data_IF_148751580580
#
_entry.id   IF_148751580580
#
_cell.length_a   1.000
_cell.length_b   1.000
_cell.length_c   1.000
_cell.angle_alpha   90.00
_cell.angle_beta   90.00
_cell.angle_gamma   90.00
#
_symmetry.space_group_name_H-M   'P 1'
#
loop_
_entity.id
_entity.type
_entity.pdbx_description
1 polymer ?
#
# COMPACT_ATOMS: atom_id res chain seq x y z
N UNK A 1 -27.77 9.05 14.23
CA UNK A 1 -27.27 9.47 12.76
C UNK A 1 -27.69 9.95 11.87
N UNK A 2 -27.60 11.14 10.87
CA UNK A 2 -28.59 11.26 10.33
C UNK A 2 -29.02 10.77 8.79
N UNK A 3 -29.64 11.05 8.46
CA UNK A 3 -30.88 9.89 7.35
C UNK A 3 -29.60 9.78 6.39
N UNK A 4 -29.29 11.07 6.36
CA UNK A 4 -27.83 10.96 4.89
C UNK A 4 -27.12 10.25 4.96
N UNK A 5 -26.35 10.30 6.27
CA UNK A 5 -25.59 9.10 6.69
C UNK A 5 -25.88 7.76 6.64
N UNK A 6 -26.67 7.16 7.14
CA UNK A 6 -27.91 6.35 7.20
C UNK A 6 -27.99 5.84 5.69
N UNK A 7 -28.18 6.42 4.80
CA UNK A 7 -28.56 5.96 3.36
C UNK A 7 -27.11 5.68 2.31
N UNK A 8 -26.09 6.32 2.64
CA UNK A 8 -24.72 6.57 2.24
C UNK A 8 -24.18 5.09 2.80
N UNK A 9 -24.35 4.70 3.56
CA UNK A 9 -23.66 3.91 4.35
C UNK A 9 -24.39 2.38 3.83
N UNK A 10 -25.72 2.70 3.69
CA UNK A 10 -26.86 1.41 3.34
C UNK A 10 -25.99 1.02 1.70
N UNK A 11 -25.69 1.81 0.90
CA UNK A 11 -24.99 1.80 -0.05
C UNK A 11 -23.33 0.98 -0.09
N UNK A 12 -22.77 1.39 0.86
CA UNK A 12 -21.98 0.98 1.32
C UNK A 12 -21.60 -0.70 1.72
N UNK A 13 -22.74 -1.09 2.33
CA UNK A 13 -23.35 -2.41 3.12
C UNK A 13 -23.70 -2.73 1.28
N UNK A 14 -24.11 -2.64 0.71
CA UNK A 14 -24.35 -3.61 -0.75
C UNK A 14 -23.21 -4.02 -1.22
N UNK A 15 -22.40 -2.80 -1.97
CA UNK A 15 -20.91 -2.87 -2.28
C UNK A 15 -20.02 -3.32 -1.47
N UNK A 16 -19.75 -4.10 -0.33
CA UNK A 16 -19.16 -4.63 0.32
C UNK A 16 -19.51 -6.05 0.43
N UNK A 17 -21.08 -6.28 0.14
CA UNK A 17 -21.08 -8.05 -0.07
C UNK A 17 -21.21 -7.94 -1.50
N UNK A 18 -21.44 -7.31 -2.09
CA UNK A 18 -20.90 -7.75 -3.56
C UNK A 18 -19.82 -8.07 -3.79
N UNK A 19 -18.54 -7.28 -3.51
CA UNK A 19 -17.26 -7.78 -3.66
C UNK A 19 -16.55 -7.84 -2.30
N UNK A 20 -17.34 -9.05 -1.37
CA UNK A 20 -16.33 -10.07 0.00
C UNK A 20 -15.77 -11.03 -0.58
N UNK A 21 -15.05 -10.99 -0.14
CA UNK A 21 -14.37 -12.21 -0.11
C UNK A 21 -14.98 -13.52 0.97
N UNK A 22 -15.72 -13.99 0.58
CA UNK A 22 -16.67 -15.14 1.87
C UNK A 22 -16.13 -15.92 2.54
N UNK A 23 -14.88 -16.50 1.40
CA UNK A 23 -14.11 -17.50 2.40
C UNK A 23 -13.29 -16.56 3.89
N UNK A 24 -12.72 -15.52 3.40
CA UNK A 24 -11.96 -14.55 4.55
C UNK A 24 -12.69 -14.66 5.17
N UNK A 25 -13.93 -14.08 4.86
CA UNK A 25 -14.69 -13.82 6.05
C UNK A 25 -15.34 -14.19 6.80
N UNK A 26 -15.83 -15.97 6.33
CA UNK A 26 -16.29 -16.79 6.90
C UNK A 26 -15.00 -17.53 7.97
N UNK A 27 -14.36 -17.13 7.43
CA UNK A 27 -12.90 -17.89 8.44
C UNK A 27 -12.45 -16.71 9.90
N UNK A 28 -12.34 -15.59 9.18
CA UNK A 28 -12.62 -14.22 10.49
C UNK A 28 -14.00 -14.61 11.24
N UNK A 29 -14.93 -14.34 10.77
CA UNK A 29 -16.29 -15.05 11.83
C UNK A 29 -15.80 -16.30 12.48
N UNK A 30 -15.74 -17.30 12.27
CA UNK A 30 -15.08 -17.92 12.67
C UNK A 30 -14.33 -17.92 13.79
N UNK A 31 -13.06 -17.66 13.71
CA UNK A 31 -12.14 -17.53 14.56
C UNK A 31 -12.76 -16.53 15.75
N UNK A 32 -13.29 -15.29 15.22
CA UNK A 32 -13.96 -14.61 16.41
C UNK A 32 -14.85 -15.02 17.25
N UNK A 33 -15.89 -15.75 16.73
CA UNK A 33 -16.62 -17.11 17.64
C UNK A 33 -16.12 -17.60 18.49
N UNK A 34 -15.36 -18.21 18.40
CA UNK A 34 -13.91 -19.19 19.15
C UNK A 34 -13.45 -18.24 20.37
N UNK A 35 -12.76 -17.30 19.58
CA UNK A 35 -12.12 -16.09 20.85
C UNK A 35 -12.94 -15.82 21.93
N UNK A 36 -14.42 -15.36 21.42
CA UNK A 36 -15.04 -14.47 22.49
C UNK A 36 -16.33 -15.19 22.63
N UNK A 37 -16.74 -16.97 22.32
CA UNK A 37 -17.46 -17.30 22.95
C UNK A 37 -18.78 -16.85 22.34
N UNK A 38 -19.00 -15.74 21.94
CA UNK A 38 -20.40 -15.09 21.16
C UNK A 38 -21.06 -16.20 20.11
N UNK A 39 -22.49 -16.08 19.93
CA UNK A 39 -23.41 -16.68 19.12
C UNK A 39 -23.20 -15.96 17.69
N UNK A 40 -23.55 -16.44 16.94
CA UNK A 40 -23.58 -15.81 15.41
C UNK A 40 -24.72 -14.64 15.50
N UNK A 41 -25.68 -14.60 15.78
CA UNK A 41 -26.47 -13.28 15.64
C UNK A 41 -25.72 -12.36 16.72
N UNK A 42 -25.14 -12.61 17.34
CA UNK A 42 -25.03 -11.38 18.58
C UNK A 42 -23.73 -11.15 18.01
N UNK A 43 -22.60 -11.47 17.08
CA UNK A 43 -21.15 -11.55 16.38
C UNK A 43 -21.80 -10.65 14.91
N UNK A 44 -22.43 -10.69 14.27
CA UNK A 44 -23.25 -10.82 12.80
C UNK A 44 -23.92 -9.03 13.27
N UNK A 45 -24.77 -9.30 14.47
CA UNK A 45 -25.46 -7.90 14.24
C UNK A 45 -24.48 -6.69 14.71
N UNK A 46 -23.31 -6.86 15.85
CA UNK A 46 -22.44 -5.95 15.77
C UNK A 46 -21.44 -5.47 15.28
N UNK A 47 -21.21 -6.70 14.18
CA UNK A 47 -20.67 -6.52 13.42
C UNK A 47 -21.23 -5.88 12.00
N UNK A 48 -22.53 -5.55 11.85
CA UNK A 48 -23.15 -4.51 10.97
C UNK A 48 -23.25 -3.34 11.53
N UNK A 49 -23.72 -3.41 12.89
CA UNK A 49 -23.90 -1.84 13.69
C UNK A 49 -22.65 -1.27 13.72
N UNK A 50 -21.55 -2.03 13.96
CA UNK A 50 -20.39 -1.57 13.57
C UNK A 50 -19.89 -0.81 12.47
N UNK A 51 -20.48 -1.27 11.41
CA UNK A 51 -19.94 -0.84 10.18
C UNK A 51 -21.08 0.37 9.96
N UNK A 52 -22.46 0.60 10.48
CA UNK A 52 -23.19 1.75 10.60
C UNK A 52 -22.73 2.81 11.36
N UNK A 53 -21.77 2.75 12.47
CA UNK A 53 -21.94 3.21 13.81
C UNK A 53 -20.10 4.48 13.42
N UNK A 54 -19.62 3.27 13.15
CA UNK A 54 -17.70 3.93 12.65
C UNK A 54 -17.51 4.15 11.62
N UNK A 55 -18.22 4.11 10.21
CA UNK A 55 -18.19 4.08 8.97
C UNK A 55 -16.86 2.62 8.54
N UNK A 56 -16.95 1.86 8.91
CA UNK A 56 -16.28 0.81 8.54
C UNK A 56 -16.29 -0.18 7.88
N UNK A 57 -15.27 -0.85 7.21
CA UNK A 57 -15.82 -2.04 6.04
C UNK A 57 -16.09 -3.16 6.83
N UNK A 58 -16.88 -3.93 6.55
CA UNK A 58 -17.90 -5.28 6.97
C UNK A 58 -16.50 -5.96 7.79
N UNK A 59 -15.60 -6.48 7.00
CA UNK A 59 -13.91 -6.88 6.67
C UNK A 59 -13.24 -6.32 7.97
N UNK A 60 -13.54 -5.13 7.87
CA UNK A 60 -12.51 -3.82 8.89
C UNK A 60 -12.70 -4.53 10.52
N UNK A 61 -13.74 -4.90 10.35
CA UNK A 61 -14.64 -5.15 12.30
C UNK A 61 -13.68 -6.28 12.93
N UNK A 62 -13.62 -7.32 12.15
CA UNK A 62 -12.42 -8.47 12.75
C UNK A 62 -10.91 -8.08 12.10
N UNK A 63 -10.68 -7.24 11.53
CA UNK A 63 -9.34 -6.73 10.86
C UNK A 63 -9.23 -5.92 12.00
N UNK A 64 -9.64 -5.25 12.57
CA UNK A 64 -9.21 -4.36 13.64
C UNK A 64 -9.69 -5.07 14.97
N UNK A 65 -10.33 -6.30 15.52
CA UNK A 65 -10.77 -6.94 16.20
C UNK A 65 -11.37 -6.42 17.32
N UNK A 66 -12.95 -5.62 16.56
CA UNK A 66 -13.58 -5.00 17.10
C UNK A 66 -14.04 -5.70 18.39
N UNK A 67 -14.62 -6.72 17.94
CA UNK A 67 -15.06 -8.02 18.83
C UNK A 67 -14.71 -7.53 20.16
N UNK A 68 -13.41 -7.27 20.77
CA UNK A 68 -12.43 -7.37 21.77
C UNK A 68 -12.87 -5.94 22.59
N UNK A 69 -12.78 -4.90 21.67
CA UNK A 69 -12.88 -3.28 21.72
C UNK A 69 -13.99 -2.88 21.83
N UNK A 70 -14.07 -2.00 23.10
CA UNK A 70 -15.12 -1.02 23.86
C UNK A 70 -15.29 -0.10 22.83
N UNK A 71 -16.53 0.32 22.43
CA UNK A 71 -17.39 1.72 22.08
C UNK A 71 -16.12 2.86 21.77
N UNK A 72 -15.85 3.31 22.67
CA UNK A 72 -14.41 4.26 22.92
C UNK A 72 -13.47 4.11 21.98
N UNK A 73 -12.78 2.61 22.11
CA UNK A 73 -11.68 2.95 21.37
C UNK A 73 -12.07 2.63 20.03
N UNK A 74 -13.43 1.48 19.53
CA UNK A 74 -13.46 1.25 18.25
C UNK A 74 -13.51 2.84 17.28
N UNK A 75 -14.13 3.85 18.03
CA UNK A 75 -14.73 5.38 17.05
C UNK A 75 -13.18 6.03 16.88
N UNK A 76 -12.18 5.24 17.69
CA UNK A 76 -10.51 5.79 17.24
C UNK A 76 -10.11 4.99 15.77
N UNK A 77 -10.24 4.10 15.09
CA UNK A 77 -10.29 3.47 14.16
C UNK A 77 -10.72 4.33 12.64
N UNK A 78 -9.41 4.06 12.02
CA UNK A 78 -10.18 4.59 10.53
C UNK A 78 -10.81 3.42 9.71
N UNK A 79 -11.77 3.21 9.54
CA UNK A 79 -12.63 2.26 8.55
C UNK A 79 -12.38 2.91 6.99
N UNK A 80 -12.94 1.46 6.30
CA UNK A 80 -12.88 1.95 4.49
C UNK A 80 -14.13 2.70 4.08
N UNK A 81 -14.86 2.70 4.71
CA UNK A 81 -16.16 3.75 4.08
C UNK A 81 -15.36 5.17 5.15
N UNK A 82 -15.02 5.60 5.95
CA UNK A 82 -14.70 6.73 6.24
C UNK A 82 -13.14 6.65 5.51
N UNK A 83 -11.99 5.67 5.17
CA UNK A 83 -11.13 6.26 4.27
C UNK A 83 -11.19 6.24 2.95
N UNK A 84 -12.29 5.92 2.48
CA UNK A 84 -12.93 6.58 0.75
C UNK A 84 -13.30 7.88 1.10
N UNK A 85 -13.94 8.31 2.00
CA UNK A 85 -14.28 9.70 2.11
C UNK A 85 -13.36 10.40 2.30
N UNK A 86 -12.06 10.45 2.96
CA UNK A 86 -10.92 11.36 3.49
C UNK A 86 -10.21 11.19 2.21
N UNK A 87 -9.94 10.42 1.27
CA UNK A 87 -9.49 10.09 0.00
C UNK A 87 -9.71 10.91 -0.86
N UNK A 88 -11.46 10.99 -1.37
CA UNK A 88 -12.07 11.78 -2.05
C UNK A 88 -11.61 13.48 -1.56
N UNK A 89 -11.56 13.83 -0.54
CA UNK A 89 -11.40 15.17 -0.08
C UNK A 89 -9.67 15.37 -0.05
N UNK A 90 -9.06 14.53 0.11
CA UNK A 90 -7.68 14.64 0.23
C UNK A 90 -6.74 14.64 -1.38
N UNK A 91 -7.18 13.22 -1.92
CA UNK A 91 -6.87 13.35 -3.06
C UNK A 91 -8.03 13.37 -4.44
N UNK A 92 -8.39 14.42 -4.79
CA UNK A 92 -10.09 14.63 -5.59
C UNK A 92 -9.67 13.78 -7.54
N UNK A 93 -10.63 13.15 -7.49
CA UNK A 93 -11.15 12.43 -8.78
C UNK A 93 -10.21 13.10 -10.05
N UNK A 94 -10.76 14.26 -10.02
CA UNK A 94 -9.87 15.41 -11.24
C UNK A 94 -8.41 15.29 -11.10
N UNK A 95 -7.68 15.05 -10.28
CA UNK A 95 -6.09 15.05 -9.81
C UNK A 95 -4.95 13.91 -9.44
N UNK A 96 -6.05 12.91 -9.38
CA UNK A 96 -5.19 11.88 -8.54
C UNK A 96 -5.03 10.52 -10.09
N UNK A 97 -5.28 11.06 -11.20
CA UNK A 97 -5.07 9.93 -12.45
C UNK A 97 -3.52 9.56 -12.21
N UNK A 98 -2.87 10.91 -12.18
CA UNK A 98 -1.08 9.98 -12.14
C UNK A 98 -0.84 9.60 -11.07
N UNK A 99 -1.58 9.03 -9.81
CA UNK A 99 -1.57 8.00 -8.86
C UNK A 99 -2.32 6.40 -9.20
N UNK A 100 -2.93 6.73 -10.31
CA UNK A 100 -3.91 5.42 -10.62
C UNK A 100 -3.25 4.80 -11.65
N UNK A 101 -2.22 5.95 -12.96
CA UNK A 101 -1.69 5.08 -13.93
C UNK A 101 -0.03 4.93 -13.90
N UNK A 102 0.62 4.19 -13.59
CA UNK A 102 1.83 3.90 -13.36
C UNK A 102 2.63 4.65 -15.07
N UNK A 103 2.37 4.88 -15.84
CA UNK A 103 2.57 5.16 -17.37
C UNK A 103 2.89 6.86 -16.33
N UNK A 104 2.09 7.22 -16.50
CA UNK A 104 1.86 8.40 -16.19
C UNK A 104 2.21 9.43 -14.63
N UNK A 105 2.50 8.29 -13.63
CA UNK A 105 3.22 8.22 -12.45
C UNK A 105 4.87 8.38 -12.64
N UNK A 106 5.52 7.42 -13.20
CA UNK A 106 6.87 7.93 -13.65
C UNK A 106 7.33 8.92 -14.61
N UNK A 107 6.55 9.28 -15.70
CA UNK A 107 6.13 10.44 -16.50
C UNK A 107 6.44 11.59 -15.70
N UNK A 108 5.49 12.16 -14.18
CA UNK A 108 5.25 12.77 -13.23
C UNK A 108 6.30 13.40 -12.30
N UNK A 109 6.78 11.85 -12.04
CA UNK A 109 8.21 11.61 -10.82
C UNK A 109 9.47 10.95 -11.54
N UNK A 110 9.98 11.67 -12.95
CA UNK A 110 10.94 10.69 -13.46
C UNK A 110 11.92 11.31 -12.71
N UNK A 111 12.05 12.47 -12.06
CA UNK A 111 13.15 12.94 -10.58
C UNK A 111 13.14 11.84 -9.41
N UNK A 112 12.42 10.98 -9.25
CA UNK A 112 12.00 10.37 -8.00
C UNK A 112 12.44 8.86 -8.49
N UNK A 113 12.74 8.28 -9.34
CA UNK A 113 13.00 7.32 -9.90
C UNK A 113 14.19 7.30 -10.39
N UNK A 114 14.77 6.20 -10.42
CA UNK A 114 16.24 5.49 -11.04
C UNK A 114 16.09 4.65 -11.57
N UNK A 115 15.60 3.56 -11.70
CA UNK A 115 15.27 2.68 -12.75
C UNK A 115 14.83 3.02 -13.51
N UNK A 116 15.39 2.05 -15.03
CA UNK A 116 14.54 2.70 -16.50
C UNK A 116 12.97 2.13 -16.52
N UNK A 117 12.45 2.92 -17.18
CA UNK A 117 11.13 2.58 -18.08
C UNK A 117 11.18 3.30 -19.33
N UNK A 118 10.11 2.25 -19.84
CA UNK A 118 9.74 1.90 -21.16
C UNK A 118 8.56 1.80 -21.47
N UNK A 119 7.95 2.32 -22.31
CA UNK A 119 6.28 1.87 -22.31
C UNK A 119 6.08 1.10 -24.40
N UNK A 120 5.10 0.43 -24.37
CA UNK A 120 4.61 -0.09 -25.18
C UNK A 120 5.37 0.57 -27.00
N UNK A 121 5.07 1.69 -26.82
CA UNK A 121 5.28 2.82 -27.53
C UNK A 121 6.91 2.98 -28.01
N UNK A 122 7.26 2.84 -27.05
CA UNK A 122 8.85 3.04 -26.65
C UNK A 122 9.70 2.04 -27.69
N UNK A 123 9.45 1.08 -27.22
CA UNK A 123 9.55 -0.15 -28.08
C UNK A 123 9.37 -0.43 -29.17
N UNK A 124 8.26 0.11 -29.51
CA UNK A 124 7.95 -0.40 -31.27
C UNK A 124 8.66 0.87 -31.29
N UNK A 125 8.74 2.05 -31.86
CA UNK A 125 9.76 3.03 -32.05
C UNK A 125 11.08 3.22 -31.52
N UNK A 126 11.81 1.86 -31.22
CA UNK A 126 13.29 1.39 -30.94
C UNK A 126 13.76 2.52 -29.77
N UNK A 127 12.99 3.62 -28.91
CA UNK A 127 13.71 4.49 -28.56
C UNK A 127 14.81 4.51 -27.43
N UNK A 128 15.40 5.04 -27.24
CA UNK A 128 16.66 4.77 -26.33
C UNK A 128 16.27 4.53 -25.32
N UNK A 129 15.04 4.55 -24.23
CA UNK A 129 14.24 4.00 -23.39
C UNK A 129 14.20 2.57 -23.52
N UNK A 130 13.60 2.16 -24.87
CA UNK A 130 13.49 0.66 -24.93
C UNK A 130 14.86 0.52 -25.27
N UNK A 131 16.09 0.40 -25.40
CA UNK A 131 17.42 0.25 -25.65
C UNK A 131 17.71 0.25 -24.30
N UNK A 132 18.02 0.79 -23.62
CA UNK A 132 18.44 1.09 -21.93
C UNK A 132 17.73 -0.42 -20.94
N UNK A 133 16.37 -0.80 -21.73
CA UNK A 133 15.47 -1.56 -20.43
C UNK A 133 15.78 -3.19 -21.74
N UNK A 134 16.72 -3.33 -22.64
CA UNK A 134 16.81 -4.68 -23.03
C UNK A 134 18.54 -4.65 -22.80
N UNK A 135 19.24 -3.80 -22.77
CA UNK A 135 20.15 -3.24 -21.97
C UNK A 135 20.90 -3.21 -20.71
N UNK A 136 19.79 -3.64 -20.01
CA UNK A 136 19.79 -3.21 -18.83
C UNK A 136 21.03 -4.11 -17.87
N UNK A 137 21.76 -3.87 -16.87
CA UNK A 137 22.95 -4.66 -16.16
C UNK A 137 22.19 -5.34 -15.37
N UNK A 138 20.97 -6.15 -14.72
CA UNK A 138 20.87 -6.67 -14.33
C UNK A 138 20.32 -8.25 -15.15
N UNK A 139 19.88 -7.85 -16.21
CA UNK A 139 19.70 -8.99 -17.71
C UNK A 139 17.96 -9.71 -17.07
N UNK A 140 17.54 -9.07 -16.36
CA UNK A 140 15.67 -9.04 -15.86
C UNK A 140 14.63 -7.83 -16.08
N UNK A 141 13.46 -7.76 -16.83
CA UNK A 141 12.67 -7.00 -17.15
C UNK A 141 11.68 -7.40 -16.56
N UNK A 142 11.30 -6.38 -15.91
CA UNK A 142 9.67 -6.27 -15.10
C UNK A 142 8.38 -6.07 -16.16
N UNK A 143 7.60 -6.62 -16.72
CA UNK A 143 6.73 -5.86 -17.91
C UNK A 143 4.97 -6.23 -17.13
N UNK A 144 4.35 -5.26 -17.01
CA UNK A 144 3.20 -5.07 -16.59
C UNK A 144 2.14 -4.53 -17.58
N UNK A 145 0.90 -4.14 -16.82
CA UNK A 145 -0.29 -3.47 -17.50
C UNK A 145 -0.05 -1.92 -16.51
N UNK A 146 -0.19 -0.98 -17.16
CA UNK A 146 -0.13 0.56 -15.90
C UNK A 146 -0.72 0.65 -15.22
N UNK A 147 -2.73 -0.17 -15.17
CA UNK A 147 -3.32 -0.01 -14.29
C UNK A 147 -3.57 -1.02 -13.61
N UNK A 148 -3.08 -2.07 -13.34
CA UNK A 148 -2.75 -3.38 -13.02
C UNK A 148 -2.33 -2.69 -11.40
N UNK A 149 -3.28 -3.29 -10.18
CA UNK A 149 -3.13 -3.36 -8.84
C UNK A 149 -2.98 -4.10 -8.22
N UNK A 150 -1.98 -3.95 -6.86
CA UNK A 150 -1.55 -4.86 -6.12
C UNK A 150 -0.78 -6.29 -6.80
N UNK A 151 -0.01 -5.82 -7.79
CA UNK A 151 1.00 -7.42 -8.39
C UNK A 151 0.08 -8.17 -9.06
N UNK A 152 -0.75 -8.04 -9.74
CA UNK A 152 -1.72 -8.77 -10.21
C UNK A 152 -0.96 -8.59 -11.79
N UNK A 153 -0.83 -9.22 -12.75
CA UNK A 153 -0.19 -9.46 -14.19
C UNK A 153 1.56 -8.45 -14.11
N UNK A 154 2.17 -8.90 -13.57
CA UNK A 154 3.41 -8.46 -13.29
C UNK A 154 4.21 -10.14 -13.91
N UNK A 155 4.77 -9.93 -15.19
CA UNK A 155 5.84 -10.75 -15.28
C UNK A 155 7.11 -10.51 -15.01
N UNK A 156 8.48 -11.41 -14.46
CA UNK A 156 9.75 -10.98 -15.07
C UNK A 156 10.26 -12.11 -16.03
N UNK A 157 10.91 -11.48 -16.95
CA UNK A 157 11.35 -12.09 -17.88
C UNK A 157 13.00 -11.85 -18.24
N UNK A 158 13.65 -12.61 -18.66
CA UNK A 158 15.04 -12.59 -19.09
C UNK A 158 15.20 -11.48 -20.24
N UNK A 159 15.87 -10.69 -20.38
CA UNK A 159 16.43 -9.42 -21.35
C UNK A 159 17.24 -10.64 -22.38
N UNK A 160 17.66 -11.11 -22.07
CA UNK A 160 18.14 -12.11 -23.14
C UNK A 160 17.56 -12.51 -24.20
N UNK A 161 16.56 -13.00 -23.68
CA UNK A 161 15.44 -13.76 -24.79
C UNK A 161 14.70 -13.21 -25.85
N UNK A 162 14.95 -11.91 -25.22
CA UNK A 162 14.04 -10.67 -26.06
C UNK A 162 15.43 -9.79 -27.18
N UNK A 163 14.37 -9.32 -28.32
CA UNK A 163 14.81 -8.01 -28.98
C UNK A 163 13.60 -6.87 -28.99
N UNK A 164 13.32 -6.27 -29.72
CA UNK A 164 12.79 -4.99 -29.92
C UNK A 164 11.31 -5.98 -29.80
N UNK A 165 11.43 -6.48 -31.30
CA UNK A 165 10.39 -7.42 -31.73
C UNK A 165 9.34 -8.12 -31.23
N UNK A 166 10.08 -9.45 -30.82
CA UNK A 166 9.77 -10.13 -29.92
C UNK A 166 9.32 -9.35 -28.51
N UNK A 167 9.82 -8.36 -28.09
CA UNK A 167 9.25 -7.95 -26.74
C UNK A 167 8.31 -7.27 -26.80
N UNK A 168 7.93 -6.71 -28.18
CA UNK A 168 6.94 -5.63 -28.47
C UNK A 168 5.29 -6.80 -28.92
N UNK A 169 5.77 -7.99 -29.71
CA UNK A 169 4.63 -9.04 -29.64
C UNK A 169 4.41 -9.73 -28.34
N UNK A 170 5.29 -10.09 -27.47
CA UNK A 170 4.79 -10.28 -26.25
C UNK A 170 4.12 -9.95 -25.34
N UNK A 171 4.62 -8.71 -25.00
CA UNK A 171 3.72 -7.40 -24.14
C UNK A 171 2.61 -7.48 -24.72
N UNK A 172 2.36 -6.57 -26.31
CA UNK A 172 1.16 -7.08 -26.62
C UNK A 172 0.30 -7.83 -26.91
N UNK A 173 0.66 -9.28 -27.00
CA UNK A 173 -0.09 -10.12 -27.02
C UNK A 173 -0.56 -10.41 -25.05
N UNK A 174 0.24 -10.31 -23.99
CA UNK A 174 -0.14 -10.22 -22.78
C UNK A 174 -1.07 -9.11 -22.21
N UNK A 175 -1.05 -8.14 -23.08
CA UNK A 175 -1.67 -6.97 -22.58
C UNK A 175 -0.86 -5.73 -21.58
N UNK A 176 0.65 -6.35 -21.63
CA UNK A 176 1.08 -5.20 -20.94
C UNK A 176 1.72 -3.80 -21.85
N UNK A 177 1.40 -2.69 -21.29
CA UNK A 177 1.71 -1.61 -21.69
C UNK A 177 3.35 -1.15 -21.48
N UNK A 178 3.50 -1.48 -20.01
CA UNK A 178 4.68 -1.71 -19.35
C UNK A 178 5.73 -1.64 -19.47
N UNK A 179 7.38 -1.64 -19.13
CA UNK A 179 8.30 -2.64 -18.55
C UNK A 179 9.34 -1.74 -18.04
N UNK A 180 9.91 -2.56 -17.09
CA UNK A 180 11.04 -1.50 -16.30
C UNK A 180 12.09 -2.77 -16.04
N UNK A 181 13.15 -1.53 -15.86
CA UNK A 181 14.56 -2.40 -15.70
C UNK A 181 14.43 -3.12 -14.16
N UNK A 182 14.46 -4.89 -13.76
CA UNK A 182 14.29 -5.31 -12.59
C UNK A 182 15.29 -4.30 -11.09
N UNK A 183 14.38 -3.90 -10.35
CA UNK A 183 14.90 -3.28 -9.52
C UNK A 183 16.12 -4.53 -8.62
N UNK A 184 17.24 -4.19 -8.28
CA UNK A 184 18.19 -4.49 -7.17
C UNK A 184 18.08 -3.90 -5.83
N UNK A 185 17.65 -4.69 -5.02
CA UNK A 185 16.90 -3.53 -3.53
C UNK A 185 18.68 -4.11 -2.64
N UNK A 186 18.65 -2.99 -2.08
CA UNK A 186 19.94 -2.63 -0.96
C UNK A 186 20.47 -3.78 -0.30
N UNK A 187 21.56 -4.39 0.04
CA UNK A 187 21.56 -5.71 0.42
C UNK A 187 21.53 -5.82 2.13
N UNK A 188 21.64 -5.00 2.88
CA UNK A 188 20.75 -5.07 3.87
C UNK A 188 19.59 -5.25 3.67
N UNK A 189 18.34 -4.63 2.85
CA UNK A 189 17.12 -5.29 2.40
C UNK A 189 17.18 -6.52 2.00
N UNK A 190 18.12 -7.41 0.92
CA UNK A 190 18.37 -8.23 0.99
C UNK A 190 18.49 -9.59 1.95
N UNK A 191 18.89 -9.01 2.67
CA UNK A 191 18.98 -9.96 4.77
C UNK A 191 18.03 -9.93 5.06
N UNK A 192 17.27 -9.09 4.76
CA UNK A 192 15.45 -9.25 5.57
C UNK A 192 14.57 -10.31 5.01
N UNK A 193 14.80 -9.59 3.31
CA UNK A 193 14.60 -10.95 2.78
C UNK A 193 14.68 -10.90 1.03
N UNK A 194 15.20 -11.47 0.28
CA UNK A 194 15.50 -11.61 -0.73
C UNK A 194 14.47 -11.73 -1.92
N UNK A 195 13.66 -12.73 -0.81
CA UNK A 195 12.19 -13.29 -1.84
C UNK A 195 11.91 -12.74 -3.00
N UNK A 196 11.64 -10.98 -2.89
CA UNK A 196 10.83 -10.13 -3.58
C UNK A 196 11.20 -8.42 -3.60
N UNK A 197 10.96 -8.11 -4.05
CA UNK A 197 11.30 -6.29 -4.06
C UNK A 197 10.00 -5.85 -2.61
N UNK A 198 11.26 -5.16 -1.31
CA UNK A 198 10.79 -5.11 -0.71
C UNK A 198 10.83 -4.07 -0.05
N UNK A 199 9.59 -2.96 -0.15
CA UNK A 199 9.38 -1.58 0.16
C UNK A 199 9.01 -1.32 1.78
N UNK A 200 9.71 0.42 1.60
CA UNK A 200 8.59 1.20 3.19
C UNK A 200 7.71 2.07 2.75
N UNK A 201 6.11 1.77 3.18
CA UNK A 201 5.37 2.46 2.85
C UNK A 201 5.49 3.40 3.39
N UNK A 202 5.72 4.86 3.25
CA UNK A 202 5.76 6.03 3.88
C UNK A 202 4.42 6.75 3.01
N UNK A 203 4.01 7.48 4.55
CA UNK A 203 2.45 8.13 4.45
C UNK A 203 2.64 9.59 4.66
N UNK A 204 2.21 9.92 3.67
CA UNK A 204 2.18 11.67 3.40
C UNK A 204 1.04 12.94 3.57
N UNK A 205 1.03 13.55 4.11
CA UNK A 205 0.04 14.47 4.38
C UNK A 205 0.42 15.99 4.32
N UNK A 206 0.27 16.08 3.23
CA UNK A 206 0.22 18.08 3.02
C UNK A 206 -0.90 18.57 3.43
N UNK A 207 -0.35 19.62 4.55
CA UNK A 207 -1.32 20.54 5.48
C UNK A 207 -1.24 21.58 4.83
N UNK A 208 -2.51 22.44 5.50
CA UNK A 208 -2.75 23.68 4.71
C UNK A 208 -1.92 24.66 4.12
N UNK A 209 -1.20 24.62 4.83
CA UNK A 209 0.18 25.92 4.70
C UNK A 209 1.18 24.78 3.77
N UNK A 210 0.90 23.87 2.97
CA UNK A 210 1.49 23.50 1.77
C UNK A 210 2.74 22.36 2.78
N UNK A 211 3.00 22.52 4.23
CA UNK A 211 3.96 21.72 4.49
C UNK A 211 3.92 20.41 4.52
N UNK A 212 4.66 19.22 4.81
CA UNK A 212 4.25 17.63 4.98
C UNK A 212 5.20 17.29 5.84
N UNK A 213 3.76 16.76 6.54
CA UNK A 213 3.81 15.72 7.52
C UNK A 213 3.77 14.38 6.99
N UNK A 214 4.48 13.85 8.27
CA UNK A 214 4.71 12.10 7.18
C UNK A 214 3.85 11.26 8.72
N UNK A 215 3.02 10.75 8.70
CA UNK A 215 1.87 10.40 9.30
C UNK A 215 2.27 8.85 9.58
N UNK A 216 3.12 8.50 9.34
CA UNK A 216 3.66 7.27 9.87
C UNK A 216 4.34 6.20 8.39
N UNK A 217 5.31 5.33 8.79
CA UNK A 217 5.63 4.18 8.10
C UNK A 217 6.14 2.93 8.19
N UNK A 218 5.98 2.18 7.56
CA UNK A 218 5.75 0.43 6.90
C UNK A 218 6.70 0.07 6.57
N UNK A 219 7.43 -0.97 6.81
CA UNK A 219 8.45 -1.83 6.02
C UNK A 219 7.30 -3.18 5.81
N UNK A 220 6.92 -3.41 4.41
CA UNK A 220 6.80 -4.61 3.50
C UNK A 220 7.80 -5.62 3.69
N UNK A 221 7.43 -6.84 3.68
CA UNK A 221 8.50 -7.66 4.01
C UNK A 221 7.96 -9.18 3.32
N UNK A 222 8.67 -9.28 2.60
CA UNK A 222 8.09 -10.60 1.34
C UNK A 222 8.19 -11.87 2.43
N UNK A 223 7.66 -12.88 2.24
CA UNK A 223 7.87 -14.32 3.04
C UNK A 223 7.40 -15.60 2.30
N UNK A 224 8.53 -15.46 1.00
CA UNK A 224 8.49 -16.69 0.01
C UNK A 224 7.88 -16.53 -1.06
N UNK A 225 7.51 -15.19 -1.51
CA UNK A 225 6.81 -14.52 -2.30
C UNK A 225 7.81 -13.71 -3.33
N UNK A 226 7.23 -13.20 -4.58
CA UNK A 226 8.37 -12.14 -4.94
C UNK A 226 7.35 -10.97 -5.52
N UNK A 227 5.74 -11.06 -4.81
CA UNK A 227 4.88 -9.92 -4.99
C UNK A 227 5.06 -9.22 -3.43
N UNK A 228 5.13 -7.82 -3.83
CA UNK A 228 4.61 -7.02 -2.46
C UNK A 228 3.58 -6.53 -1.95
N UNK A 229 2.89 -7.63 -1.40
CA UNK A 229 1.64 -7.67 -1.05
C UNK A 229 1.18 -8.27 0.10
N UNK A 230 0.77 -7.51 1.25
CA UNK A 230 0.49 -7.85 2.64
C UNK A 230 -0.85 -9.11 2.56
N UNK A 231 -1.43 -9.38 1.64
CA UNK A 231 -2.48 -9.91 0.99
C UNK A 231 -2.12 -11.68 1.22
N UNK A 232 -0.84 -11.46 0.14
CA UNK A 232 0.04 -12.71 -0.67
C UNK A 232 0.98 -13.15 0.91
N UNK A 233 0.47 -13.25 1.34
CA UNK A 233 1.24 -13.95 2.77
C UNK A 233 2.52 -13.45 3.31
N UNK A 234 2.75 -11.87 2.69
CA UNK A 234 3.86 -11.06 3.54
C UNK A 234 3.46 -11.08 5.02
N UNK A 235 4.70 -10.29 5.41
CA UNK A 235 4.76 -9.68 6.61
C UNK A 235 4.83 -8.13 6.62
N UNK A 236 4.05 -7.33 7.44
CA UNK A 236 4.35 -6.29 7.54
C UNK A 236 4.91 -5.40 9.22
N UNK A 237 5.52 -4.63 9.36
CA UNK A 237 6.06 -3.75 10.65
C UNK A 237 6.24 -2.28 10.63
N UNK A 238 5.99 -1.99 11.63
CA UNK A 238 6.47 -0.48 11.85
C UNK A 238 7.64 -0.27 11.95
N UNK A 239 7.54 1.10 11.26
CA UNK A 239 9.24 2.11 11.46
C UNK A 239 8.66 3.39 12.04
N UNK A 240 10.16 3.28 13.37
CA UNK A 240 10.30 4.43 14.08
C UNK A 240 10.46 5.43 13.51
N UNK A 241 9.85 6.88 13.35
CA UNK A 241 9.90 7.71 12.39
C UNK A 241 11.50 8.52 12.42
N UNK A 242 11.71 8.59 13.63
CA UNK A 242 13.13 9.54 14.09
C UNK A 242 14.26 8.71 13.96
N UNK A 243 14.45 7.38 14.04
CA UNK A 243 15.74 6.70 13.99
C UNK A 243 15.56 5.50 12.74
N UNK A 244 14.65 5.33 11.82
CA UNK A 244 13.80 5.05 10.61
C UNK A 244 14.37 2.89 11.14
N UNK A 245 14.39 2.85 12.47
CA UNK A 245 14.48 1.36 13.32
C UNK A 245 12.79 0.59 12.70
N UNK A 246 13.03 -0.83 12.56
CA UNK A 246 11.71 -1.17 12.53
C UNK A 246 11.51 -1.52 14.12
N UNK A 247 9.92 -1.30 14.36
CA UNK A 247 9.68 -1.31 16.09
C UNK A 247 8.21 -2.07 16.18
N UNK A 248 8.51 -3.13 16.83
CA UNK A 248 7.50 -3.87 17.02
C UNK A 248 7.43 -5.53 15.99
N UNK A 249 6.19 -5.80 16.04
CA UNK A 249 6.36 -7.18 15.54
C UNK A 249 5.75 -7.23 14.20
N UNK A 250 6.15 -8.12 13.54
CA UNK A 250 5.84 -8.41 11.85
C UNK A 250 4.37 -8.83 12.10
N UNK A 251 3.72 -8.51 11.59
CA UNK A 251 1.82 -8.75 11.44
C UNK A 251 1.28 -9.44 10.03
N UNK A 252 0.58 -10.08 10.00
CA UNK A 252 0.08 -10.45 9.08
C UNK A 252 -1.59 -9.70 8.68
N UNK A 253 -2.09 -9.64 7.50
CA UNK A 253 -3.36 -9.45 7.17
C UNK A 253 -4.28 -10.52 7.13
N UNK A 254 -3.93 -11.80 7.90
CA UNK A 254 -4.56 -12.74 7.89
C UNK A 254 -4.36 -12.90 9.85
N UNK A 255 -5.65 -12.29 10.41
CA UNK A 255 -6.03 -12.45 11.64
C UNK A 255 -6.12 -13.83 12.85
N UNK A 256 -6.23 -14.70 11.88
CA UNK A 256 -5.47 -16.03 12.44
C UNK A 256 -4.19 -16.23 12.64
N UNK A 257 -3.00 -15.76 12.14
CA UNK A 257 -1.90 -15.83 12.30
C UNK A 257 -1.50 -15.13 13.62
N UNK A 258 -0.54 -15.31 14.29
CA UNK A 258 0.22 -14.85 15.33
C UNK A 258 1.06 -14.29 14.58
N UNK A 259 1.41 -13.10 15.59
CA UNK A 259 2.37 -11.74 15.28
C UNK A 259 4.13 -12.57 15.05
N UNK A 260 4.68 -11.83 14.30
CA UNK A 260 5.87 -12.57 14.23
C UNK A 260 7.16 -11.08 15.10
N UNK A 261 8.43 -12.32 15.70
CA UNK A 261 9.19 -11.17 16.51
C UNK A 261 10.60 -11.40 15.57
N UNK A 262 10.54 -12.01 14.59
CA UNK A 262 11.73 -12.50 13.64
C UNK A 262 10.93 -12.66 12.15
N UNK A 263 11.66 -12.62 11.02
CA UNK A 263 11.04 -13.00 9.42
C UNK A 263 11.31 -14.37 10.08
N UNK A 264 10.10 -15.00 9.09
CA UNK A 264 10.07 -16.23 9.41
C UNK A 264 10.86 -17.09 8.52
N UNK A 265 11.42 -17.03 7.78
CA UNK A 265 12.10 -17.15 6.54
C UNK A 265 14.05 -16.90 6.84
N UNK A 266 14.15 -15.95 7.04
CA UNK A 266 15.47 -15.43 6.79
C UNK A 266 16.10 -15.56 8.31
N UNK A 267 14.94 -15.41 10.06
CA UNK A 267 15.42 -15.71 10.95
C UNK A 267 15.45 -14.14 11.76
N UNK A 268 15.77 -13.08 10.58
CA UNK A 268 16.32 -11.90 11.39
C UNK A 268 15.27 -11.48 12.52
N UNK A 269 15.75 -11.02 13.42
CA UNK A 269 14.87 -10.07 14.41
C UNK A 269 14.77 -8.55 13.78
N UNK A 270 13.00 -8.28 14.01
CA UNK A 270 12.68 -7.27 13.03
C UNK A 270 12.97 -6.54 14.42
N UNK A 271 12.82 -6.46 15.35
CA UNK A 271 13.01 -5.03 16.30
C UNK A 271 14.13 -4.57 16.57
N UNK A 272 14.63 -3.24 16.13
CA UNK A 272 15.61 -2.53 15.66
C UNK A 272 16.19 -2.59 14.91
N UNK A 273 16.04 -3.22 13.91
CA UNK A 273 16.42 -3.37 12.40
C UNK A 273 16.44 -2.06 11.91
N UNK A 274 17.64 -1.37 11.62
CA UNK A 274 17.77 -0.43 10.74
C UNK A 274 17.90 -0.46 9.05
N UNK A 275 16.71 0.37 8.81
CA UNK A 275 16.45 0.66 7.39
C UNK A 275 17.80 1.23 7.05
N UNK A 276 17.75 1.15 6.04
CA UNK A 276 19.50 1.99 5.52
C UNK A 276 18.49 3.10 4.33
N UNK A 277 19.39 4.07 4.60
CA UNK A 277 19.10 5.60 4.09
C UNK A 277 17.67 6.15 3.93
N UNK A 278 17.75 6.04 5.60
CA UNK A 278 16.07 6.05 6.24
C UNK A 278 15.93 7.83 5.88
N UNK A 279 16.91 8.53 6.26
CA UNK A 279 16.92 10.11 5.53
C UNK A 279 16.47 10.65 4.61
N UNK A 280 17.26 9.78 3.91
CA UNK A 280 17.20 10.13 2.30
C UNK A 280 15.65 9.51 1.85
N UNK A 281 15.09 8.53 2.01
CA UNK A 281 13.75 8.06 2.23
C UNK A 281 12.95 9.34 2.37
N UNK A 282 12.80 9.49 3.60
CA UNK A 282 12.14 10.51 4.17
C UNK A 282 11.87 11.94 3.55
N UNK A 283 13.34 12.69 2.74
CA UNK A 283 13.70 13.56 2.06
C UNK A 283 13.03 13.21 1.05
N UNK A 284 13.57 12.18 0.02
CA UNK A 284 12.44 11.99 -1.07
C UNK A 284 11.28 11.72 -0.96
N UNK A 285 10.70 11.19 -0.18
CA UNK A 285 9.15 11.30 -0.07
C UNK A 285 8.16 12.94 0.02
N UNK A 286 8.71 14.07 1.13
CA UNK A 286 8.49 15.05 1.37
C UNK A 286 8.70 15.99 0.09
N UNK A 287 10.04 15.62 -0.75
CA UNK A 287 10.15 16.20 -2.09
C UNK A 287 8.82 15.89 -3.27
N UNK A 288 8.54 14.94 -3.06
CA UNK A 288 7.65 13.87 -4.10
C UNK A 288 6.13 14.41 -3.60
N UNK A 289 5.73 14.10 -2.30
CA UNK A 289 4.80 15.18 -1.91
C UNK A 289 4.32 16.50 -2.04
N UNK A 290 5.31 17.24 -2.16
CA UNK A 290 5.51 18.72 -2.96
C UNK A 290 5.54 19.20 -4.59
N UNK A 291 5.63 17.70 -4.78
CA UNK A 291 5.79 18.01 -6.49
C UNK A 291 4.40 18.25 -7.37
N UNK A 292 3.26 17.31 -6.86
CA UNK A 292 2.18 17.56 -6.83
C UNK A 292 0.72 17.28 -5.82
N UNK A 293 1.40 18.69 -5.18
CA UNK A 293 0.54 19.04 -3.82
C UNK A 293 -0.85 19.23 -4.08
N UNK A 294 -1.82 19.35 -4.79
CA UNK A 294 -3.09 18.59 -5.37
C UNK A 294 -3.36 17.38 -4.47
N UNK A 295 -2.52 16.32 -4.78
CA UNK A 295 -2.99 14.80 -4.25
C UNK A 295 -2.13 14.98 -2.61
N UNK A 296 -3.01 15.69 -1.56
CA UNK A 296 -3.12 16.04 -0.31
C UNK A 296 -2.25 14.78 0.40
N UNK A 297 -2.69 13.24 0.13
CA UNK A 297 -2.72 12.35 1.31
C UNK A 297 -1.84 11.30 0.51
N UNK A 298 -0.92 10.82 0.47
CA UNK A 298 -0.20 9.72 -0.55
C UNK A 298 0.40 8.84 0.87
N UNK A 299 0.71 7.73 -0.10
CA UNK A 299 0.88 6.76 0.30
C UNK A 299 1.89 6.05 -0.51
N UNK A 300 3.45 6.18 -0.25
CA UNK A 300 4.26 6.44 -0.87
C UNK A 300 5.22 4.79 -1.20
N UNK A 301 5.42 4.06 -1.67
CA UNK A 301 6.24 2.88 -2.00
C UNK A 301 7.30 2.87 -2.37
N UNK A 302 8.18 3.21 -0.99
CA UNK A 302 9.77 3.45 -1.25
C UNK A 302 10.64 2.21 -1.69
N UNK A 303 10.93 1.64 -2.73
CA UNK A 303 12.40 0.63 -2.45
C UNK A 303 13.85 1.44 -2.35
N UNK A 304 14.33 0.91 -1.47
CA UNK A 304 15.99 0.64 -1.46
C UNK A 304 16.81 0.52 -2.01
N UNK A 305 17.32 1.00 -3.23
CA UNK A 305 18.95 0.03 -4.09
C UNK A 305 20.47 1.25 -2.95
N UNK A 306 21.86 0.19 -3.55
CA UNK A 306 22.65 0.60 -3.55
C UNK A 306 23.43 2.08 -4.14
N UNK A 307 22.15 2.62 -5.27
CA UNK A 307 22.67 3.97 -5.65
C UNK A 307 21.39 4.59 -4.94
N UNK A 308 20.77 4.84 -4.05
CA UNK A 308 19.38 5.84 -3.30
C UNK A 308 18.45 4.76 -2.99
N UNK A 309 17.32 5.61 -1.96
CA UNK A 309 15.91 5.33 -2.28
C UNK A 309 15.54 6.21 -3.39
N UNK A 310 14.18 5.33 -3.99
CA UNK A 310 13.16 5.43 -5.21
C UNK A 310 12.04 5.10 -5.10
N UNK A 311 10.88 5.73 -6.20
CA UNK A 311 9.89 5.65 -5.78
C UNK A 311 9.39 4.31 -6.72
N UNK A 312 8.85 3.36 -6.43
CA UNK A 312 7.87 2.46 -7.25
C UNK A 312 6.31 2.95 -7.72
N UNK A 313 5.76 3.20 -6.59
CA UNK A 313 4.20 4.40 -6.81
C UNK A 313 4.33 4.90 -5.26
N UNK A 314 2.87 5.82 -6.09
CA UNK A 314 2.25 6.62 -5.26
C UNK A 314 0.90 6.20 -5.05
N UNK A 315 0.25 6.09 -4.05
CA UNK A 315 -1.42 5.33 -3.71
C UNK A 315 -2.04 6.67 -3.20
N UNK A 316 -2.57 7.24 -3.95
CA UNK A 316 -3.91 8.27 -3.49
C UNK A 316 -5.29 7.09 -2.38
N UNK A 317 -5.14 6.59 -2.38
CA UNK A 317 -6.33 5.48 -1.33
C UNK A 317 -4.82 4.27 -0.51
N UNK A 318 -4.22 4.75 -0.30
CA UNK A 318 -3.34 3.85 0.70
C UNK A 318 -3.79 3.32 2.04
N UNK A 319 -2.80 2.01 2.08
CA UNK A 319 -3.80 1.16 3.08
C UNK A 319 -3.79 1.28 4.80
N UNK A 320 -5.54 2.06 4.99
CA UNK A 320 -5.56 1.86 6.24
C UNK A 320 -4.88 0.74 7.56
N UNK A 321 -4.92 0.07 6.94
CA UNK A 321 -4.91 -1.45 7.43
C UNK A 321 -3.34 -1.71 7.96
N UNK A 322 -2.43 -1.29 6.95
CA UNK A 322 -1.11 -1.64 7.09
C UNK A 322 -1.17 0.05 7.99
N UNK A 323 -1.14 1.17 7.72
CA UNK A 323 -0.92 2.40 8.85
C UNK A 323 -1.43 2.39 10.43
N UNK A 324 -2.61 1.34 10.07
CA UNK A 324 -2.86 0.81 12.14
C UNK A 324 -2.39 -0.41 12.93
N UNK A 325 -2.61 -1.37 11.93
CA UNK A 325 -2.60 -2.65 12.64
C UNK A 325 -0.96 -3.17 13.17
N UNK A 326 0.00 -2.51 12.50
CA UNK A 326 0.91 -2.95 12.71
C UNK A 326 1.82 -2.55 14.31
N UNK A 327 0.92 -1.37 14.35
CA UNK A 327 1.19 -0.47 16.35
C UNK A 327 -0.26 -0.63 16.63
N UNK A 328 -1.05 -1.24 16.48
CA UNK A 328 -1.93 -1.55 17.19
C UNK A 328 -3.31 -0.65 17.96
N UNK A 329 -2.99 0.54 17.02
CA UNK A 329 -3.74 1.99 17.64
C UNK A 329 -4.24 2.09 16.50
N UNK A 330 -5.91 2.96 16.87
CA UNK A 330 -6.58 3.81 16.19
C UNK A 330 -6.52 5.19 15.93
N UNK A 331 -6.08 5.42 14.88
CA UNK A 331 -5.28 6.76 14.23
C UNK A 331 -6.16 7.74 13.70
N UNK A 332 -7.86 7.89 14.05
CA UNK A 332 -8.59 8.43 13.32
C UNK A 332 -8.21 10.10 13.45
N UNK A 333 -8.00 10.25 15.08
CA UNK A 333 -8.05 11.73 15.13
C UNK A 333 -6.74 12.77 14.21
N UNK A 334 -5.84 12.21 13.59
CA UNK A 334 -4.74 12.46 12.95
C UNK A 334 -5.24 12.64 11.83
N UNK A 335 -6.31 12.26 11.12
CA UNK A 335 -6.97 12.64 10.05
C UNK A 335 -7.84 13.94 10.03
N UNK A 336 -8.73 13.64 11.30
CA UNK A 336 -9.66 14.70 11.29
C UNK A 336 -8.66 16.03 11.82
N UNK A 337 -8.06 16.04 12.08
CA UNK A 337 -6.51 17.52 12.64
C UNK A 337 -7.08 18.00 10.72
N UNK A 338 -6.60 17.39 9.73
CA UNK A 338 -6.11 17.78 8.52
C UNK A 338 -7.71 18.28 7.58
N UNK A 339 -8.80 17.34 7.87
CA UNK A 339 -10.25 17.48 7.22
C UNK A 339 -10.91 18.67 8.21
N UNK A 340 -10.26 18.86 9.25
CA UNK A 340 -10.43 20.43 10.26
C UNK A 340 -9.67 21.76 9.35
N UNK A 341 -8.83 21.68 8.95
CA UNK A 341 -8.49 22.83 8.01
C UNK A 341 -8.66 23.21 6.75
N UNK A 342 -9.11 22.00 6.23
CA UNK A 342 -9.90 22.80 4.83
C UNK A 342 -10.89 23.37 5.27
N UNK A 343 -11.37 24.61 4.38
CA UNK A 343 -12.27 25.31 3.92
C UNK A 343 -13.30 24.78 4.23
N UNK A 344 -14.35 25.02 4.70
CA UNK A 344 -15.93 23.84 5.05
C UNK A 344 -16.57 23.89 3.44
N UNK A 345 -16.40 23.08 3.26
CA UNK A 345 -17.32 22.00 1.95
C UNK A 345 -18.25 22.61 2.10
N UNK A 346 -19.18 23.49 2.06
CA UNK A 346 -20.17 24.02 1.88
C UNK A 346 -21.36 22.63 1.10
#
# INVERSE_FOLDING_TARGET
MKIRDFIKRSKYLVYYFKKMDWPKYKLFFSYARKQTGRGFISLFCDNIRSMYKYNIGVIDYFLFRFFEKDPAERARWVGTGYKYEYDLVMNPKSTRDVLENKIKFYEAYEAFVLHAVCTLDDIQNRTEKARIILENPSGKIVVKDSLGQCGWDVEIINSADYDHESLFKYMKSKGFDLAEEFIVQHPDINRLSDSGVNTVRIISQVNKDNEVEILGARMRISVNTWVDNLASGNIATSVDLETGKLNGLGIYSDITKDRVSAHPVSGIVLDAYQIPLWEESLDLVKRAALHRPENRAVGWDVVLTEKGPELLEGNHNWCKILWQIPIDTGLKHVLEKHLAELPHRI
#
